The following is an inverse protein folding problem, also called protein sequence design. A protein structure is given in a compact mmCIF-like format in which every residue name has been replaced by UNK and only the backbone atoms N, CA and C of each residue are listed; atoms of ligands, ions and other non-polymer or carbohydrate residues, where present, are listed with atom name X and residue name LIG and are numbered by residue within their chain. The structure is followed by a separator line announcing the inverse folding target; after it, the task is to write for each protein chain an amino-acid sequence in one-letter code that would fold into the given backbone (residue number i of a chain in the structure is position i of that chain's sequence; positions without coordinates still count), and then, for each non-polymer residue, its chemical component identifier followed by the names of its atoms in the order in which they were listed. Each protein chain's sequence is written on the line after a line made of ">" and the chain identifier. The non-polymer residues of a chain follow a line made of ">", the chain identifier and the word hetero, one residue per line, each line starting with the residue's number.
data_IF_356579661198
#
_entry.id   IF_356579661198
#
_cell.length_a   1.000
_cell.length_b   1.000
_cell.length_c   1.000
_cell.angle_alpha   90.00
_cell.angle_beta   90.00
_cell.angle_gamma   90.00
#
_symmetry.space_group_name_H-M   'P 1'
#
loop_
_entity.id
_entity.type
_entity.pdbx_description
1 polymer ?
#
# COMPACT_ATOMS: atom_id res chain seq x y z
N UNK A 1 -33.16 8.18 -23.80
CA UNK A 1 -33.11 6.47 -22.93
C UNK A 1 -31.34 7.11 -22.10
N UNK A 2 -32.26 7.44 -20.49
CA UNK A 2 -30.88 7.96 -19.50
C UNK A 2 -30.71 6.52 -19.30
N UNK A 3 -29.22 6.77 -20.14
CA UNK A 3 -28.18 4.95 -19.56
C UNK A 3 -27.63 6.32 -18.18
N UNK A 4 -28.00 5.49 -17.01
CA UNK A 4 -27.11 5.96 -15.55
C UNK A 4 -25.50 5.03 -16.18
N UNK A 5 -24.79 6.40 -15.69
CA UNK A 5 -23.77 6.46 -15.99
C UNK A 5 -23.51 5.17 -14.14
N UNK A 6 -22.51 4.63 -14.24
CA UNK A 6 -22.12 3.59 -12.75
C UNK A 6 -21.59 4.57 -12.39
N UNK A 7 -21.19 5.16 -11.52
CA UNK A 7 -20.26 5.83 -10.57
C UNK A 7 -19.46 4.86 -9.57
N UNK A 8 -18.58 3.98 -10.79
CA UNK A 8 -17.63 2.96 -9.77
C UNK A 8 -16.62 3.91 -9.17
N UNK A 9 -16.94 3.34 -7.85
CA UNK A 9 -16.05 4.11 -7.14
C UNK A 9 -14.42 3.46 -8.03
N UNK A 10 -14.15 4.83 -8.20
CA UNK A 10 -12.47 4.43 -9.18
C UNK A 10 -11.56 3.92 -7.39
N UNK A 11 -10.49 2.89 -8.08
CA UNK A 11 -9.43 2.80 -7.14
C UNK A 11 -8.62 4.05 -6.91
N UNK A 12 -8.44 4.62 -5.77
CA UNK A 12 -7.32 5.62 -5.38
C UNK A 12 -5.88 4.61 -5.48
N UNK A 13 -4.84 5.53 -5.66
CA UNK A 13 -3.37 4.74 -5.56
C UNK A 13 -3.28 5.10 -4.09
N UNK A 14 -2.42 4.07 -3.41
CA UNK A 14 -1.45 4.47 -2.35
C UNK A 14 -0.55 3.92 -2.14
N UNK A 15 0.60 4.97 -1.83
CA UNK A 15 1.85 4.63 -1.87
C UNK A 15 2.53 4.71 -0.20
N UNK A 16 3.37 4.01 0.17
CA UNK A 16 4.21 3.92 1.23
C UNK A 16 5.58 4.25 0.85
N UNK A 17 6.28 5.22 1.54
CA UNK A 17 7.41 6.06 1.33
C UNK A 17 8.34 5.43 2.51
N UNK A 18 9.04 4.63 2.71
CA UNK A 18 9.59 4.58 4.15
C UNK A 18 10.75 5.17 4.40
N UNK A 19 11.32 5.98 5.47
CA UNK A 19 12.32 6.10 6.19
C UNK A 19 13.46 5.79 5.83
N UNK A 20 14.86 5.93 6.19
CA UNK A 20 16.28 5.45 5.54
C UNK A 20 16.25 4.62 7.38
N UNK A 21 16.28 2.85 7.46
CA UNK A 21 16.11 2.02 8.16
C UNK A 21 14.87 1.50 8.41
N UNK A 22 13.80 1.76 7.89
CA UNK A 22 12.47 1.33 8.06
C UNK A 22 12.39 0.55 6.41
N UNK A 23 11.10 -0.46 6.80
CA UNK A 23 10.41 -1.14 5.79
C UNK A 23 9.37 -0.90 5.76
N UNK A 24 8.41 -0.69 4.76
CA UNK A 24 6.70 -0.90 4.74
C UNK A 24 6.79 -2.48 5.42
N UNK A 25 5.89 -2.70 6.49
CA UNK A 25 5.09 -3.70 6.55
C UNK A 25 3.72 -4.18 6.48
N UNK A 26 2.82 -3.59 6.09
CA UNK A 26 1.49 -3.63 5.85
C UNK A 26 0.39 -2.43 6.16
N UNK A 27 -0.70 -2.64 5.16
CA UNK A 27 -1.40 -1.68 5.65
C UNK A 27 -2.61 -2.27 6.29
N UNK A 28 -3.47 -1.18 7.43
CA UNK A 28 -5.17 -1.58 7.80
C UNK A 28 -5.74 -0.55 7.39
N UNK A 29 -6.76 -1.26 7.28
CA UNK A 29 -8.03 -0.49 7.25
C UNK A 29 -9.19 -1.28 6.25
N UNK A 30 -10.05 -1.12 5.25
CA UNK A 30 -10.61 -1.57 4.68
C UNK A 30 -10.89 -1.10 2.77
N UNK A 31 -11.10 -2.19 2.33
CA UNK A 31 -11.54 -1.97 0.87
C UNK A 31 -9.97 -1.70 -0.23
N UNK A 32 -8.80 -2.13 0.72
CA UNK A 32 -7.71 -2.15 -0.23
C UNK A 32 -7.47 -3.24 -0.61
N UNK A 33 -6.91 -3.25 -1.95
CA UNK A 33 -6.76 -4.46 -2.94
C UNK A 33 -5.59 -5.61 -2.45
N UNK A 34 -4.30 -4.60 -2.13
CA UNK A 34 -3.14 -5.98 -1.86
C UNK A 34 -2.45 -5.04 0.10
N UNK A 35 -3.05 -5.42 1.03
CA UNK A 35 -2.69 -5.10 2.11
C UNK A 35 -0.95 -5.40 2.52
N UNK A 36 -0.40 -6.18 1.82
CA UNK A 36 1.18 -6.44 2.08
C UNK A 36 2.09 -5.33 0.93
N UNK A 37 1.30 -5.00 -0.12
CA UNK A 37 2.16 -4.46 -1.26
C UNK A 37 2.46 -2.94 -0.48
N UNK A 38 3.61 -2.15 -0.58
CA UNK A 38 3.78 -0.65 0.10
C UNK A 38 3.38 0.12 -1.15
N UNK A 39 2.88 -0.53 -2.84
CA UNK A 39 2.18 0.46 -3.36
C UNK A 39 1.09 -0.39 -4.00
N UNK A 40 -0.38 -0.19 -3.86
CA UNK A 40 -1.82 -1.02 -3.50
C UNK A 40 -2.92 -0.03 -4.28
N UNK A 41 -4.05 0.14 -4.34
CA UNK A 41 -5.53 0.68 -4.51
C UNK A 41 -6.53 0.69 -3.29
N UNK A 42 -7.18 1.59 -3.20
CA UNK A 42 -8.25 1.35 -1.59
C UNK A 42 -8.99 2.33 -2.67
N UNK A 43 -10.79 1.24 -2.30
CA UNK A 43 -11.89 1.70 -3.67
C UNK A 43 -13.02 2.17 -2.40
N UNK A 44 -12.95 3.53 -2.28
CA UNK A 44 -13.35 4.69 -2.02
C UNK A 44 -14.68 5.01 -1.93
N UNK A 45 -15.54 4.30 -1.57
CA UNK A 45 -17.73 4.25 -1.70
C UNK A 45 -17.65 4.81 -0.04
N UNK A 46 -16.98 5.34 0.46
CA UNK A 46 -17.28 6.15 1.97
C UNK A 46 -15.49 6.18 2.32
N UNK A 47 -15.90 7.35 3.49
CA UNK A 47 -14.80 7.72 3.84
C UNK A 47 -14.01 6.78 5.02
N UNK A 48 -12.72 6.67 4.61
CA UNK A 48 -11.73 5.54 5.11
C UNK A 48 -10.47 5.80 6.03
N UNK A 49 -10.55 5.32 6.96
CA UNK A 49 -9.08 5.55 7.36
C UNK A 49 -7.95 4.41 7.08
N UNK A 50 -7.15 5.04 6.20
CA UNK A 50 -6.02 3.88 5.88
C UNK A 50 -5.05 4.28 6.57
N UNK A 51 -4.19 3.30 7.19
CA UNK A 51 -2.73 3.41 7.63
C UNK A 51 -1.98 2.44 7.49
N UNK A 52 -0.36 2.91 7.06
CA UNK A 52 0.85 2.34 6.64
C UNK A 52 1.55 1.72 8.06
N UNK A 53 1.38 1.01 8.06
CA UNK A 53 2.69 0.15 9.34
C UNK A 53 3.92 0.18 9.17
N UNK A 54 5.29 0.08 9.75
CA UNK A 54 6.32 0.41 9.27
C UNK A 54 6.85 -0.12 10.05
N UNK A 55 8.27 -0.50 9.72
CA UNK A 55 9.38 -1.27 11.24
C UNK A 55 10.88 -1.55 10.92
N UNK A 56 11.40 -1.34 11.94
CA UNK A 56 13.18 -1.81 11.20
C UNK A 56 13.39 -2.79 10.10
N UNK A 57 13.76 -2.21 8.64
CA UNK A 57 14.23 -2.63 8.15
C UNK A 57 15.35 -4.02 8.44
N UNK A 58 15.83 -4.82 7.94
CA UNK A 58 17.14 -5.78 8.53
C UNK A 58 18.12 -5.02 8.10
N UNK A 59 19.46 -5.45 8.74
CA UNK A 59 20.58 -4.74 8.23
C UNK A 59 20.84 -5.30 6.93
N UNK A 60 21.15 -4.19 5.71
CA UNK A 60 21.71 -4.44 4.34
C UNK A 60 23.24 -5.65 4.54
N UNK A 61 23.42 -6.65 4.38
CA UNK A 61 24.18 -8.02 4.13
C UNK A 61 24.60 -7.96 2.90
N UNK A 62 25.74 -6.96 2.73
CA UNK A 62 26.59 -7.12 1.40
C UNK A 62 26.57 -8.59 1.43
N UNK A 63 26.26 -9.53 0.72
CA UNK A 63 27.29 -11.21 0.22
C UNK A 63 28.17 -11.15 -0.13
N UNK A 64 29.50 -10.72 -0.30
CA UNK A 64 30.84 -11.22 -1.12
C UNK A 64 30.94 -12.67 -1.46
N UNK A 65 30.53 -12.92 -2.67
CA UNK A 65 30.60 -14.45 -3.18
C UNK A 65 31.98 -14.13 -3.54
N UNK A 66 32.91 -15.31 -2.86
CA UNK A 66 34.49 -15.65 -3.14
C UNK A 66 34.57 -16.53 -3.92
N UNK A 67 35.13 -17.27 -5.06
CA UNK A 67 35.65 -18.01 -5.93
C UNK A 67 36.61 -18.85 -5.73
#
# INVERSE_FOLDING_TARGET
>A
MTGRVAILSEPFALSAAPAGGWRFRFWSGSGIADTNAPVTAVVMDADKLVTAHFGPAPPQATVILVQ
#
